data_IF_079794719731
#
_entry.id   IF_079794719731
#
_cell.length_a   1.000
_cell.length_b   1.000
_cell.length_c   1.000
_cell.angle_alpha   90.00
_cell.angle_beta   90.00
_cell.angle_gamma   90.00
#
_symmetry.space_group_name_H-M   'P 1'
#
loop_
_entity.id
_entity.type
_entity.pdbx_description
1 polymer ?
#
# COMPACT_ATOMS: atom_id res chain seq x y z
N UNK A 1 -2.61 6.06 -26.99
CA UNK A 1 -1.68 5.44 -25.86
C UNK A 1 -1.63 3.96 -26.35
N UNK A 2 -0.30 3.09 -26.26
CA UNK A 2 -0.44 1.88 -26.39
C UNK A 2 -1.21 1.03 -25.44
N UNK A 3 -1.47 0.94 -24.36
CA UNK A 3 -1.86 0.18 -23.71
C UNK A 3 -3.33 0.07 -23.52
N UNK A 4 -4.06 1.00 -24.08
CA UNK A 4 -5.70 1.09 -24.27
C UNK A 4 -6.21 -0.27 -25.03
N UNK A 5 -5.41 -0.93 -25.62
CA UNK A 5 -5.49 -2.54 -26.48
C UNK A 5 -5.72 -3.09 -25.59
N UNK A 6 -4.86 -3.22 -24.18
CA UNK A 6 -5.24 -4.27 -23.25
C UNK A 6 -6.34 -4.19 -22.81
N UNK A 7 -7.05 -3.02 -22.31
CA UNK A 7 -8.07 -2.93 -21.52
C UNK A 7 -9.10 -4.14 -21.69
N UNK A 8 -9.76 -4.67 -20.50
CA UNK A 8 -10.76 -4.97 -20.37
C UNK A 8 -11.50 -4.48 -18.83
N UNK A 9 -12.84 -3.95 -19.48
CA UNK A 9 -13.41 -4.00 -20.44
C UNK A 9 -12.60 -2.86 -21.49
N UNK A 10 -13.12 -2.45 -22.78
CA UNK A 10 -12.25 -2.00 -23.57
C UNK A 10 -12.40 -0.35 -23.39
N UNK A 11 -12.12 0.30 -22.04
CA UNK A 11 -12.87 2.02 -22.26
C UNK A 11 -11.53 2.15 -21.33
N UNK A 12 -11.09 3.28 -21.48
CA UNK A 12 -10.16 4.06 -20.70
C UNK A 12 -10.33 5.90 -20.96
N UNK A 13 -10.25 5.83 -19.30
CA UNK A 13 -9.91 7.53 -19.48
C UNK A 13 -8.34 8.28 -19.23
N UNK A 14 -8.49 8.79 -19.93
CA UNK A 14 -6.67 9.60 -19.88
C UNK A 14 -6.99 11.12 -19.72
N UNK A 15 -6.32 11.88 -18.77
CA UNK A 15 -6.69 13.20 -18.42
C UNK A 15 -5.24 13.68 -18.61
N UNK A 16 -4.76 14.60 -19.08
CA UNK A 16 -3.41 15.47 -18.96
C UNK A 16 -4.23 16.74 -17.83
N UNK A 17 -3.08 17.34 -17.16
CA UNK A 17 -3.22 18.26 -16.16
C UNK A 17 -2.15 18.80 -16.51
N UNK A 18 -2.41 20.29 -17.17
CA UNK A 18 -1.91 21.56 -17.40
C UNK A 18 -0.34 20.99 -17.99
N UNK A 19 -0.24 19.80 -18.68
CA UNK A 19 1.35 19.28 -18.03
C UNK A 19 2.29 19.69 -17.45
N UNK A 20 1.73 19.45 -15.73
CA UNK A 20 2.21 19.81 -14.53
C UNK A 20 2.09 18.00 -13.96
N UNK A 21 0.47 17.39 -14.37
CA UNK A 21 0.37 16.01 -14.42
C UNK A 21 -0.23 15.18 -15.33
N UNK A 22 -0.37 14.14 -15.23
CA UNK A 22 -1.11 12.87 -15.94
C UNK A 22 -1.59 12.07 -15.41
N UNK A 23 -3.08 11.69 -15.89
CA UNK A 23 -3.70 10.45 -15.37
C UNK A 23 -4.26 9.69 -16.20
N UNK A 24 -4.34 8.18 -16.22
CA UNK A 24 -4.71 7.13 -17.24
C UNK A 24 -5.13 6.15 -16.17
N UNK A 25 -6.59 6.05 -16.23
CA UNK A 25 -7.22 5.03 -15.89
C UNK A 25 -7.66 3.69 -17.21
N UNK A 26 -6.87 2.55 -17.03
CA UNK A 26 -7.01 1.10 -18.09
C UNK A 26 -7.53 0.30 -17.33
N UNK A 27 -9.00 -0.49 -17.59
CA UNK A 27 -9.38 -1.74 -16.57
C UNK A 27 -8.52 -2.80 -17.11
N UNK A 28 -7.88 -3.63 -15.95
CA UNK A 28 -7.18 -4.78 -16.97
C UNK A 28 -7.69 -5.84 -16.06
N UNK A 29 -7.89 -7.17 -16.73
CA UNK A 29 -8.44 -8.67 -15.83
C UNK A 29 -7.03 -9.24 -16.05
N UNK A 30 -6.15 -10.09 -14.88
CA UNK A 30 -5.64 -10.80 -15.23
C UNK A 30 -5.61 -12.04 -15.16
N UNK A 31 -5.64 -13.21 -15.79
CA UNK A 31 -5.68 -14.54 -15.91
C UNK A 31 -4.75 -15.82 -15.51
N UNK A 32 -4.88 -16.43 -14.71
CA UNK A 32 -3.78 -17.52 -14.81
C UNK A 32 -3.64 -18.21 -15.76
N UNK A 33 -4.68 -18.56 -16.88
CA UNK A 33 -4.17 -19.13 -18.29
C UNK A 33 -3.08 -18.61 -19.18
N UNK A 34 -2.99 -17.07 -18.51
CA UNK A 34 -2.30 -16.33 -19.41
C UNK A 34 -0.88 -16.57 -19.53
N UNK A 35 0.15 -16.79 -19.81
CA UNK A 35 1.31 -16.57 -20.04
C UNK A 35 2.15 -15.23 -19.28
N UNK A 36 1.99 -14.13 -19.44
CA UNK A 36 2.31 -13.18 -19.04
C UNK A 36 2.10 -13.03 -17.56
N UNK A 37 0.69 -13.06 -16.98
CA UNK A 37 -0.23 -12.71 -15.90
C UNK A 37 0.13 -13.84 -15.11
N UNK A 38 0.51 -15.03 -15.42
CA UNK A 38 1.39 -16.26 -14.89
C UNK A 38 2.26 -16.00 -14.25
N UNK A 39 3.42 -15.38 -15.25
CA UNK A 39 4.77 -15.25 -14.54
C UNK A 39 4.85 -13.67 -13.94
N UNK A 40 4.00 -13.01 -13.95
CA UNK A 40 4.08 -11.52 -12.97
C UNK A 40 3.66 -11.99 -11.80
N UNK A 41 2.64 -12.85 -11.49
CA UNK A 41 2.04 -13.65 -10.05
C UNK A 41 4.19 -14.01 -10.00
N UNK A 42 3.97 -15.42 -9.51
CA UNK A 42 5.21 -15.92 -9.81
C UNK A 42 6.25 -14.87 -9.27
N UNK A 43 7.07 -13.81 -10.43
CA UNK A 43 7.50 -12.85 -10.64
C UNK A 43 7.49 -12.64 -8.57
N UNK A 44 6.51 -11.90 -8.46
CA UNK A 44 5.94 -11.43 -7.33
C UNK A 44 6.81 -12.09 -6.42
N UNK A 45 6.35 -13.37 -5.95
CA UNK A 45 6.33 -14.48 -4.81
C UNK A 45 7.77 -14.73 -5.01
N UNK A 46 8.55 -14.91 -6.24
CA UNK A 46 9.65 -15.31 -6.09
C UNK A 46 10.58 -13.97 -5.56
N UNK A 47 10.12 -12.54 -5.99
CA UNK A 47 11.16 -11.77 -5.27
C UNK A 47 10.92 -11.79 -3.58
N UNK A 48 9.63 -11.82 -2.83
CA UNK A 48 9.32 -12.09 -1.75
C UNK A 48 10.31 -13.23 -1.41
N UNK A 49 10.27 -14.13 -1.77
CA UNK A 49 10.97 -15.34 -1.38
C UNK A 49 12.26 -15.63 -1.14
N UNK A 50 12.82 -14.17 -2.01
CA UNK A 50 14.92 -14.62 -2.25
C UNK A 50 15.26 -13.16 -1.80
N UNK A 51 13.96 -12.43 -0.79
CA UNK A 51 15.04 -11.06 -0.21
C UNK A 51 15.20 -11.51 1.02
N UNK A 52 16.12 -11.93 1.81
CA UNK A 52 16.91 -11.96 3.09
C UNK A 52 16.21 -11.12 4.42
N UNK A 53 16.39 -9.96 3.87
CA UNK A 53 16.60 -8.52 4.80
C UNK A 53 15.13 -8.60 5.00
N UNK A 54 13.69 -8.67 5.91
CA UNK A 54 12.72 -8.52 5.45
C UNK A 54 12.26 -7.09 5.64
N UNK A 55 13.60 -5.95 6.28
CA UNK A 55 13.13 -4.91 6.79
C UNK A 55 13.17 -3.59 5.47
N UNK A 56 13.40 -4.51 4.09
CA UNK A 56 13.93 -4.35 2.65
C UNK A 56 12.94 -4.51 1.90
N UNK A 57 11.76 -5.04 2.07
CA UNK A 57 10.57 -5.27 1.11
C UNK A 57 9.46 -5.15 2.23
N UNK A 58 8.18 -4.64 1.11
CA UNK A 58 7.26 -4.32 2.34
C UNK A 58 5.97 -5.34 1.02
N UNK A 59 5.22 -5.79 1.82
CA UNK A 59 3.78 -6.30 1.10
C UNK A 59 2.83 -5.49 0.38
N UNK A 60 3.10 -5.17 -0.74
CA UNK A 60 1.85 -4.20 -1.36
C UNK A 60 2.07 -5.08 -2.62
N UNK A 61 -0.04 -4.54 -2.41
CA UNK A 61 -0.82 -5.18 -4.14
C UNK A 61 -0.66 -3.97 -5.35
N UNK A 62 0.08 -2.99 -5.14
CA UNK A 62 -0.03 -1.34 -5.93
C UNK A 62 -1.91 -1.20 -6.05
N UNK A 63 -2.67 -1.17 -5.32
CA UNK A 63 -4.29 -1.32 -4.90
C UNK A 63 -4.32 0.11 -6.28
N UNK A 64 -5.05 -0.02 -6.76
CA UNK A 64 -5.97 -1.45 -7.39
C UNK A 64 -5.04 -2.04 -8.63
N UNK A 65 -4.08 -1.59 -8.87
CA UNK A 65 -3.38 -1.80 -10.25
C UNK A 65 -2.91 -3.93 -10.60
N UNK A 66 -2.28 -4.01 -9.23
CA UNK A 66 -2.14 -5.18 -8.88
C UNK A 66 -2.98 -6.17 -9.16
N UNK A 67 -3.61 -5.95 -7.47
CA UNK A 67 -5.13 -6.50 -7.20
C UNK A 67 -5.32 -5.43 -6.13
N UNK A 68 -6.62 -6.11 -5.59
CA UNK A 68 -7.36 -5.94 -4.20
C UNK A 68 -6.45 -5.33 -3.10
N UNK A 69 -6.42 -4.54 -2.56
CA UNK A 69 -6.02 -4.70 -0.92
C UNK A 69 -6.55 -5.84 0.00
N UNK A 70 -7.62 -5.97 -0.60
CA UNK A 70 -8.67 -7.15 0.36
C UNK A 70 -7.94 -8.66 0.33
N UNK A 71 -6.85 -9.06 -0.83
CA UNK A 71 -6.00 -9.84 -0.94
C UNK A 71 -4.79 -9.95 -0.34
N UNK A 72 -4.36 -9.06 0.59
CA UNK A 72 -3.36 -9.63 1.74
C UNK A 72 -3.20 -10.52 2.30
N UNK A 73 -4.41 -11.26 2.91
CA UNK A 73 -4.37 -12.71 3.42
C UNK A 73 -4.29 -13.67 2.81
N UNK A 74 -4.58 -13.45 1.22
CA UNK A 74 -4.06 -15.24 0.51
C UNK A 74 -2.81 -14.69 0.14
N UNK A 75 -2.31 -13.62 0.16
CA UNK A 75 -0.73 -13.10 -0.32
C UNK A 75 -0.15 -13.74 1.00
N UNK A 76 -0.70 -13.61 2.28
CA UNK A 76 0.47 -13.85 3.52
C UNK A 76 0.26 -15.56 3.17
N UNK A 77 -1.27 -15.78 2.88
CA UNK A 77 -1.06 -17.32 2.72
C UNK A 77 -0.06 -18.13 2.27
N UNK A 78 0.02 -17.67 0.82
CA UNK A 78 1.02 -17.82 -0.15
C UNK A 78 2.77 -17.75 0.10
N UNK A 79 2.64 -16.89 1.07
CA UNK A 79 4.20 -16.71 1.76
C UNK A 79 4.51 -17.14 2.63
N UNK A 80 3.60 -17.80 3.20
CA UNK A 80 3.80 -18.59 4.77
C UNK A 80 3.35 -19.96 4.87
N UNK A 81 2.83 -20.69 3.31
CA UNK A 81 2.24 -22.03 3.69
C UNK A 81 2.86 -22.37 2.13
N UNK A 82 4.26 -23.27 1.99
CA UNK A 82 4.75 -23.58 0.52
C UNK A 82 3.70 -24.25 -0.01
N UNK A 83 3.51 -25.25 0.81
CA UNK A 83 2.05 -26.59 0.09
C UNK A 83 1.35 -25.81 -0.95
N UNK A 84 0.24 -24.77 0.05
CA UNK A 84 -0.73 -24.05 -1.01
C UNK A 84 -0.13 -23.17 -1.72
N UNK A 85 1.04 -22.88 -1.60
CA UNK A 85 1.47 -21.85 -2.74
C UNK A 85 2.04 -22.54 -4.38
N UNK A 86 2.63 -24.08 -3.80
CA UNK A 86 2.97 -24.56 -4.91
C UNK A 86 1.14 -25.36 -5.58
N UNK A 87 0.68 -25.33 -5.24
CA UNK A 87 -0.99 -25.77 -5.52
C UNK A 87 -1.24 -25.22 -6.18
N UNK A 88 -1.43 -23.60 -5.92
CA UNK A 88 -1.39 -22.66 -6.56
C UNK A 88 -0.75 -22.51 -7.77
N UNK A 89 0.45 -22.84 -7.69
CA UNK A 89 1.19 -22.35 -9.09
C UNK A 89 1.21 -23.37 -10.35
N UNK A 90 1.02 -24.61 -9.26
CA UNK A 90 0.06 -25.82 -10.25
C UNK A 90 -1.18 -25.66 -11.24
N UNK A 91 -1.71 -24.56 -11.06
CA UNK A 91 -2.81 -24.46 -11.52
C UNK A 91 -2.52 -23.17 -12.78
N UNK A 92 -1.81 -22.54 -12.53
CA UNK A 92 -0.94 -21.67 -13.92
C UNK A 92 -0.50 -22.70 -14.94
N UNK A 93 -0.80 -21.15 -16.00
CA UNK A 93 0.07 -21.34 -17.49
C UNK A 93 1.59 -22.17 -17.69
N UNK A 94 1.22 -23.37 -18.41
CA UNK A 94 2.16 -24.69 -18.11
C UNK A 94 4.09 -23.48 -18.51
N UNK A 95 3.62 -22.46 -19.76
CA UNK A 95 4.78 -21.86 -19.96
C UNK A 95 5.88 -20.79 -19.08
N UNK A 96 4.72 -20.14 -17.92
CA UNK A 96 5.37 -19.33 -16.72
C UNK A 96 5.49 -20.42 -15.99
N UNK A 97 4.93 -21.91 -15.65
CA UNK A 97 5.51 -22.50 -14.77
C UNK A 97 7.36 -22.92 -14.95
N UNK A 98 7.22 -23.52 -16.78
CA UNK A 98 8.88 -23.77 -17.04
C UNK A 98 9.68 -22.55 -16.73
N UNK A 99 9.02 -21.64 -16.37
CA UNK A 99 10.50 -20.01 -16.81
C UNK A 99 10.35 -19.52 -15.53
N UNK A 100 9.72 -20.15 -14.40
CA UNK A 100 9.49 -19.60 -12.39
C UNK A 100 10.22 -20.50 -12.14
N UNK A 101 11.21 -20.32 -11.11
CA UNK A 101 11.94 -20.82 -10.16
C UNK A 101 11.37 -21.40 -8.84
N UNK A 102 10.32 -20.47 -9.05
CA UNK A 102 9.70 -20.24 -7.24
C UNK A 102 8.98 -21.83 -6.59
N UNK A 103 8.99 -23.39 -7.18
CA UNK A 103 8.74 -24.19 -6.94
C UNK A 103 10.51 -24.81 -6.05
N UNK A 104 11.21 -24.48 -6.20
CA UNK A 104 12.56 -24.71 -6.25
C UNK A 104 12.78 -23.49 -4.15
N UNK A 105 11.36 -22.74 -4.05
CA UNK A 105 11.65 -21.88 -3.35
C UNK A 105 11.20 -22.11 -1.54
N UNK A 106 12.49 -22.92 -1.09
CA UNK A 106 11.98 -23.77 0.10
C UNK A 106 11.42 -22.86 1.24
N UNK A 107 11.78 -21.46 1.08
CA UNK A 107 11.65 -20.75 2.49
C UNK A 107 10.11 -20.38 2.57
N UNK A 108 9.69 -20.70 3.91
CA UNK A 108 8.03 -19.86 4.31
C UNK A 108 8.46 -18.98 5.30
N UNK A 109 8.05 -18.06 5.15
CA UNK A 109 7.61 -16.34 5.99
C UNK A 109 7.11 -16.84 7.77
N UNK A 110 7.52 -16.13 8.84
CA UNK A 110 7.25 -16.11 9.85
C UNK A 110 6.03 -15.14 9.91
N UNK A 111 5.45 -15.30 11.12
CA UNK A 111 4.61 -14.21 12.22
C UNK A 111 5.59 -13.02 11.99
N UNK A 112 6.74 -12.91 12.43
CA UNK A 112 7.80 -11.89 12.64
C UNK A 112 8.07 -11.25 11.54
N UNK A 113 8.70 -11.93 10.56
CA UNK A 113 8.82 -11.31 9.22
C UNK A 113 7.52 -10.52 8.48
N UNK A 114 6.46 -11.53 8.46
CA UNK A 114 5.32 -10.82 7.73
C UNK A 114 4.61 -9.23 9.18
N UNK A 115 4.68 -9.15 10.23
CA UNK A 115 4.73 -8.17 11.33
C UNK A 115 5.94 -6.93 10.75
N UNK A 116 6.85 -7.30 10.54
CA UNK A 116 8.01 -6.34 9.82
C UNK A 116 7.76 -5.55 8.73
N UNK A 117 7.46 -6.59 7.43
CA UNK A 117 6.66 -6.21 6.20
C UNK A 117 5.78 -5.61 6.00
N UNK A 118 4.80 -5.78 6.94
CA UNK A 118 3.31 -5.19 6.75
C UNK A 118 3.23 -3.58 7.77
N UNK A 119 3.87 -3.66 8.77
CA UNK A 119 3.93 -2.65 9.99
C UNK A 119 5.42 -2.03 10.31
N UNK A 120 6.47 -3.06 10.78
CA UNK A 120 7.39 -2.19 11.65
C UNK A 120 8.20 -1.58 10.38
N UNK A 121 8.28 -2.22 9.23
CA UNK A 121 9.13 -1.97 8.14
C UNK A 121 8.81 -0.50 7.46
N UNK A 122 7.41 -0.44 7.35
CA UNK A 122 6.62 0.26 6.51
C UNK A 122 6.75 1.35 7.30
N UNK A 123 6.14 1.48 8.35
CA UNK A 123 6.71 2.48 9.21
C UNK A 123 7.65 3.39 9.51
N UNK A 124 8.44 2.37 9.81
CA UNK A 124 10.13 2.85 9.59
C UNK A 124 10.48 3.69 8.68
N UNK A 125 10.18 3.34 7.49
CA UNK A 125 10.51 3.46 5.87
C UNK A 125 9.51 5.13 5.48
N UNK A 126 8.89 5.22 6.30
CA UNK A 126 8.13 6.55 6.59
C UNK A 126 8.57 7.24 7.47
N UNK A 127 9.09 6.91 8.33
CA UNK A 127 9.53 7.76 9.37
C UNK A 127 8.04 7.91 10.79
N UNK A 128 7.47 7.59 10.46
CA UNK A 128 6.30 6.88 11.59
C UNK A 128 7.08 6.73 13.13
N UNK A 129 7.82 6.99 13.75
CA UNK A 129 8.74 6.58 15.09
C UNK A 129 7.56 6.10 16.20
N UNK A 130 6.05 6.91 16.31
CA UNK A 130 5.54 6.24 17.09
C UNK A 130 4.57 4.95 16.72
N UNK A 131 4.38 4.76 15.63
CA UNK A 131 3.60 3.11 14.68
C UNK A 131 4.51 2.30 14.31
N UNK A 132 3.99 0.93 14.12
CA UNK A 132 4.70 0.26 13.51
C UNK A 132 5.13 -0.79 14.59
N UNK A 133 5.13 -0.74 15.99
CA UNK A 133 5.84 -1.39 16.92
C UNK A 133 4.74 -1.03 18.08
N UNK A 134 4.71 -1.96 19.15
CA UNK A 134 4.06 -2.04 20.67
C UNK A 134 4.65 -2.01 21.78
N UNK A 135 5.44 -1.46 22.02
CA UNK A 135 6.33 -0.50 22.89
C UNK A 135 5.56 0.09 23.15
N UNK A 136 6.22 0.99 24.52
CA UNK A 136 4.87 1.82 25.37
C UNK A 136 5.90 3.05 24.69
N UNK A 137 4.94 4.06 24.70
CA UNK A 137 5.18 5.34 24.28
C UNK A 137 4.54 5.31 22.33
N UNK A 138 4.41 4.17 21.70
CA UNK A 138 3.69 3.66 20.16
C UNK A 138 2.05 4.20 20.64
N UNK A 139 1.46 4.31 19.52
CA UNK A 139 0.14 4.71 19.60
C UNK A 139 -0.54 3.58 19.74
N UNK A 140 -1.57 3.04 20.49
CA UNK A 140 -2.39 2.39 20.51
C UNK A 140 -3.81 1.45 19.09
N UNK A 141 -2.30 1.95 18.26
CA UNK A 141 -3.41 1.01 16.51
C UNK A 141 -2.71 -0.76 16.60
N UNK A 142 -3.85 -1.26 17.37
CA UNK A 142 -3.59 -3.08 17.45
C UNK A 142 -4.65 -3.52 17.08
N UNK A 143 -3.85 -4.69 16.15
CA UNK A 143 -4.81 -5.56 15.89
C UNK A 143 -4.49 -7.08 16.34
N UNK A 144 -5.48 -7.68 17.28
CA UNK A 144 -5.71 -9.02 17.50
C UNK A 144 -6.27 -9.94 16.44
N UNK A 145 -5.67 -11.20 16.57
CA UNK A 145 -5.57 -12.30 15.64
C UNK A 145 -5.90 -13.43 16.57
N UNK A 146 -6.85 -14.45 16.80
CA UNK A 146 -6.70 -15.75 17.20
C UNK A 146 -5.80 -16.49 16.53
N UNK A 147 -5.08 -17.03 16.77
CA UNK A 147 -3.82 -18.13 16.12
C UNK A 147 -4.63 -19.46 15.05
N UNK A 148 -4.54 -19.14 13.82
CA UNK A 148 -5.13 -20.03 13.21
C UNK A 148 -4.15 -21.22 12.05
N UNK A 149 -4.52 -22.30 11.81
CA UNK A 149 -3.44 -23.09 10.75
C UNK A 149 -3.25 -22.33 9.34
N UNK A 150 -5.02 -22.31 9.33
CA UNK A 150 -5.31 -21.17 7.85
C UNK A 150 -5.07 -19.86 7.60
N UNK A 151 -3.99 -19.20 7.08
CA UNK A 151 -3.53 -18.02 7.77
C UNK A 151 -3.91 -16.80 6.90
N UNK A 152 -4.93 -17.44 5.89
CA UNK A 152 -6.35 -16.42 4.70
C UNK A 152 -7.05 -16.20 5.92
N UNK A 153 -8.19 -17.37 6.28
CA UNK A 153 -8.82 -16.91 7.33
C UNK A 153 -8.74 -16.21 8.58
N UNK A 154 -7.61 -16.51 9.21
CA UNK A 154 -7.03 -15.37 9.99
C UNK A 154 -6.63 -14.18 9.53
N UNK A 155 -5.92 -13.66 8.80
CA UNK A 155 -6.02 -12.63 8.53
C UNK A 155 -7.02 -11.46 7.84
N UNK A 156 -7.28 -12.25 7.41
CA UNK A 156 -9.35 -11.68 6.68
C UNK A 156 -10.29 -11.42 7.40
N UNK A 157 -10.00 -11.55 9.02
CA UNK A 157 -10.97 -11.55 10.05
C UNK A 157 -10.42 -11.50 11.29
N UNK A 158 -9.56 -10.08 11.83
CA UNK A 158 -9.08 -10.08 13.20
C UNK A 158 -10.03 -9.91 14.03
N UNK A 159 -9.80 -10.51 15.43
CA UNK A 159 -11.12 -10.61 16.43
C UNK A 159 -11.19 -8.98 16.95
N UNK A 160 -9.95 -8.25 16.91
CA UNK A 160 -10.00 -6.95 17.58
C UNK A 160 -9.13 -5.90 16.64
N UNK A 161 -9.78 -4.61 16.27
CA UNK A 161 -8.78 -3.64 15.81
C UNK A 161 -9.12 -2.24 16.98
N UNK A 162 -8.04 -2.01 17.28
CA UNK A 162 -7.75 -0.85 18.00
C UNK A 162 -7.26 0.38 17.26
N UNK A 163 -7.61 1.62 17.06
CA UNK A 163 -7.33 2.70 16.56
C UNK A 163 -6.91 3.69 17.50
N UNK A 164 -6.34 3.97 17.71
CA UNK A 164 -5.71 4.88 18.99
C UNK A 164 -6.23 4.85 20.09
N UNK A 165 -6.27 3.38 20.78
CA UNK A 165 -6.66 3.10 21.93
C UNK A 165 -8.51 2.73 21.91
N UNK A 166 -9.16 3.28 20.89
CA UNK A 166 -10.63 3.05 20.50
C UNK A 166 -11.00 1.83 19.64
N UNK A 167 -11.32 1.01 20.79
CA UNK A 167 -11.91 -0.53 19.74
C UNK A 167 -12.80 -0.46 18.11
N UNK A 168 -12.49 -0.06 17.15
CA UNK A 168 -13.11 0.10 15.73
C UNK A 168 -13.55 -1.10 15.00
N UNK A 169 -13.25 -2.44 15.72
CA UNK A 169 -13.54 -3.54 15.05
C UNK A 169 -13.44 -4.63 16.19
N UNK A 170 -14.11 -5.43 16.09
CA UNK A 170 -14.64 -6.80 16.46
C UNK A 170 -15.10 -7.57 15.94
N UNK A 171 -14.90 -8.78 16.37
CA UNK A 171 -15.15 -10.22 15.32
C UNK A 171 -15.38 -9.79 13.85
N UNK A 172 -14.42 -9.17 13.67
CA UNK A 172 -14.17 -8.87 12.32
C UNK A 172 -15.28 -7.50 11.30
N UNK A 173 -15.90 -6.96 12.45
CA UNK A 173 -16.95 -6.20 11.94
C UNK A 173 -16.67 -5.24 12.50
N UNK A 174 -16.80 -3.69 11.99
CA UNK A 174 -17.00 -2.36 12.23
C UNK A 174 -18.26 -2.07 13.39
N UNK A 175 -17.21 -1.89 14.29
CA UNK A 175 -18.08 -1.76 15.46
C UNK A 175 -17.85 0.31 15.93
N UNK A 176 -17.23 1.16 15.57
CA UNK A 176 -17.05 2.23 15.80
C UNK A 176 -16.17 2.68 14.70
N UNK A 177 -16.48 3.75 13.90
CA UNK A 177 -16.00 5.01 12.97
C UNK A 177 -15.26 5.90 13.67
N UNK A 178 -14.29 6.37 14.14
CA UNK A 178 -13.51 7.25 14.17
C UNK A 178 -13.00 8.03 13.15
N UNK A 179 -12.31 8.97 12.95
CA UNK A 179 -11.33 10.15 12.47
C UNK A 179 -9.93 9.71 12.81
N UNK A 180 -9.01 9.49 11.44
CA UNK A 180 -8.28 9.57 11.75
C UNK A 180 -7.30 10.96 11.05
N UNK A 181 -6.29 10.82 11.28
CA UNK A 181 -5.31 11.93 10.99
C UNK A 181 -4.49 11.70 9.31
N UNK A 182 -4.22 13.26 8.62
CA UNK A 182 -3.23 13.50 7.97
C UNK A 182 -2.02 14.01 7.91
N UNK A 183 -1.03 12.94 8.10
CA UNK A 183 0.10 13.47 8.16
C UNK A 183 0.88 14.12 7.23
N UNK A 184 1.73 15.28 7.51
CA UNK A 184 2.11 16.80 6.56
C UNK A 184 3.62 16.24 6.90
N UNK A 185 4.72 16.81 5.85
CA UNK A 185 5.89 17.32 5.75
C UNK A 185 6.04 18.78 5.20
N UNK A 186 6.30 19.66 6.64
CA UNK A 186 6.74 20.98 6.05
C UNK A 186 7.61 21.70 6.21
N UNK A 187 8.78 20.81 5.36
CA UNK A 187 10.19 21.58 5.02
C UNK A 187 9.98 22.82 5.25
N UNK A 188 11.56 23.65 5.70
CA UNK A 188 11.49 24.83 5.62
C UNK A 188 11.62 25.07 3.85
N UNK A 189 11.57 26.49 3.62
CA UNK A 189 11.60 26.69 2.04
C UNK A 189 11.77 28.24 1.69
N UNK A 190 12.87 28.84 0.53
CA UNK A 190 12.45 30.08 0.93
C UNK A 190 10.86 30.64 0.51
N UNK A 191 10.43 31.62 0.53
CA UNK A 191 9.09 32.32 0.46
C UNK A 191 9.29 33.38 -0.86
N UNK A 192 10.71 33.83 -1.29
CA UNK A 192 11.12 34.17 -2.24
C UNK A 192 10.60 33.53 -3.59
N UNK A 193 10.60 32.03 -3.24
CA UNK A 193 10.48 31.38 -4.85
C UNK A 193 8.40 31.63 -5.28
N UNK A 194 8.08 32.19 -4.27
CA UNK A 194 6.05 31.71 -4.60
C UNK A 194 6.29 33.60 -6.00
N UNK A 195 7.04 34.85 -5.84
CA UNK A 195 7.34 35.22 -6.75
C UNK A 195 6.88 34.59 -8.10
N UNK A 196 8.06 34.07 -8.48
CA UNK A 196 8.35 33.68 -9.63
C UNK A 196 7.14 32.54 -9.97
N UNK A 197 6.83 31.94 -9.18
CA UNK A 197 5.66 30.84 -9.15
C UNK A 197 4.54 31.80 -9.90
N UNK A 198 4.20 32.45 -9.06
CA UNK A 198 2.74 32.98 -8.92
C UNK A 198 3.37 34.21 -10.75
N UNK A 199 4.20 34.58 -11.33
CA UNK A 199 4.20 34.83 -12.79
C UNK A 199 4.35 33.53 -13.60
N UNK A 200 4.86 32.37 -13.04
CA UNK A 200 4.71 31.31 -13.78
C UNK A 200 2.75 31.25 -13.73
N UNK A 201 2.36 30.72 -12.79
CA UNK A 201 1.04 30.63 -12.73
C UNK A 201 -0.05 31.82 -13.75
N UNK A 202 -0.07 32.66 -13.74
CA UNK A 202 -0.34 34.24 -14.07
C UNK A 202 -0.12 33.74 -15.61
N UNK A 203 0.90 33.66 -16.09
CA UNK A 203 0.93 33.05 -17.30
C UNK A 203 0.69 31.95 -18.22
N UNK A 204 0.68 31.02 -17.44
CA UNK A 204 0.38 29.25 -17.96
C UNK A 204 -0.72 28.31 -17.21
N UNK A 205 -1.03 29.02 -16.23
CA UNK A 205 -2.04 27.67 -15.47
C UNK A 205 -3.54 28.80 -15.62
N UNK A 206 -4.47 27.87 -15.27
CA UNK A 206 -6.15 28.35 -15.18
C UNK A 206 -6.68 28.91 -13.98
N UNK A 207 -5.18 28.87 -13.04
CA UNK A 207 -5.63 28.98 -11.67
C UNK A 207 -4.91 30.08 -11.22
N UNK A 208 -4.74 30.42 -9.95
CA UNK A 208 -4.14 31.27 -9.42
C UNK A 208 -3.34 30.81 -8.06
N UNK A 209 -2.41 30.94 -8.06
CA UNK A 209 -0.98 30.27 -7.11
C UNK A 209 -1.84 30.06 -5.48
N UNK A 210 -2.62 31.12 -5.49
CA UNK A 210 -3.47 30.59 -3.67
C UNK A 210 -4.43 29.78 -3.70
N UNK A 211 -5.24 29.74 -4.85
CA UNK A 211 -5.63 28.57 -4.95
C UNK A 211 -5.35 27.27 -4.95
N UNK A 212 -4.65 27.18 -5.18
CA UNK A 212 -3.17 25.64 -5.74
C UNK A 212 -3.00 25.62 -4.08
N UNK A 213 -2.58 26.33 -3.30
CA UNK A 213 -2.46 26.21 -2.12
C UNK A 213 -3.06 25.61 -1.25
N UNK A 214 -3.68 24.15 -0.62
CA UNK A 214 -4.25 23.47 0.75
C UNK A 214 -3.72 23.78 2.17
N UNK A 215 -5.30 24.21 2.72
CA UNK A 215 -5.21 24.83 4.27
C UNK A 215 -5.11 23.96 4.59
N UNK A 216 -4.52 23.54 6.23
CA UNK A 216 -4.71 22.85 7.22
C UNK A 216 -6.30 22.42 7.54
N UNK A 217 -7.22 23.87 7.72
CA UNK A 217 -8.55 23.60 7.88
C UNK A 217 -9.54 22.69 6.74
N UNK A 218 -8.72 22.86 5.49
CA UNK A 218 -9.49 22.54 4.14
C UNK A 218 -8.96 20.36 4.46
N UNK A 219 -7.86 20.14 4.60
CA UNK A 219 -7.57 18.98 5.05
C UNK A 219 -8.05 18.25 6.28
N UNK A 220 -8.53 19.43 7.43
CA UNK A 220 -9.24 18.92 8.59
C UNK A 220 -10.67 18.69 8.51
N UNK A 221 -10.97 18.73 6.98
CA UNK A 221 -12.87 18.63 6.55
C UNK A 221 -13.73 18.94 7.80
N UNK A 222 -13.50 20.54 8.25
CA UNK A 222 -14.82 20.91 8.91
C UNK A 222 -14.86 19.52 10.44
N UNK A 223 -13.65 19.16 11.17
CA UNK A 223 -13.37 18.43 11.98
C UNK A 223 -13.52 16.94 12.01
N UNK A 224 -13.63 16.49 10.81
CA UNK A 224 -13.43 15.15 10.65
C UNK A 224 -11.96 14.63 9.98
N UNK A 225 -10.91 15.46 10.49
CA UNK A 225 -9.72 14.69 10.17
C UNK A 225 -9.01 15.47 11.21
N UNK A 226 -7.50 15.67 11.71
CA UNK A 226 -6.65 16.16 12.21
C UNK A 226 -5.36 15.95 11.45
N UNK A 227 -4.71 17.48 10.99
CA UNK A 227 -3.29 17.47 10.62
C UNK A 227 -1.94 17.54 11.85
N UNK A 228 -1.27 16.30 11.34
CA UNK A 228 0.00 15.78 12.21
C UNK A 228 0.96 16.35 11.40
N UNK A 229 2.00 17.29 11.60
CA UNK A 229 2.75 18.09 10.91
C UNK A 229 4.00 17.44 11.36
N UNK A 230 4.87 16.66 10.60
CA UNK A 230 6.31 16.09 11.23
C UNK A 230 7.40 17.04 10.75
N UNK A 231 8.09 17.20 11.77
CA UNK A 231 9.55 18.26 11.81
C UNK A 231 10.53 17.28 11.22
N UNK A 232 11.46 17.73 10.69
CA UNK A 232 12.72 16.48 10.12
C UNK A 232 13.17 16.98 11.77
N UNK A 233 13.11 16.03 11.85
CA UNK A 233 14.80 15.64 13.33
C UNK A 233 16.26 16.41 12.27
N UNK A 234 17.28 17.41 12.56
CA UNK A 234 18.12 17.27 12.13
C UNK A 234 18.67 16.10 12.86
N UNK A 235 19.62 15.37 11.69
CA UNK A 235 20.47 14.21 12.04
C UNK A 235 21.46 15.11 13.09
N UNK A 236 21.69 14.95 14.48
CA UNK A 236 22.76 15.30 14.83
C UNK A 236 23.60 14.00 15.39
#
# INVERSE_FOLDING_TARGET
HLNTKFASPKKSVIMDIECDAGCGVVPFKYRDENYINALQWAIGLEIFLSVEDPWRIFLTTDHPNGAPFTSYPHLIRLLMDRSFRNEAFAKLNLDAQAMSNLTNLNREYSLYEIAIMTRAGAAKLIGLHDRGHLSAGAAADITVYTDQSDREAMFAKPDYVFKDGELVVKDGKVVKVVWGATHTAKPAFDIGVERDLRNYFDKYHTIQLDNFKISDDEIADNGRGNVITHSQKTQS
#
